data_IF_565647443729
#
_entry.id   IF_565647443729
#
_cell.length_a   1.000
_cell.length_b   1.000
_cell.length_c   1.000
_cell.angle_alpha   90.00
_cell.angle_beta   90.00
_cell.angle_gamma   90.00
#
_symmetry.space_group_name_H-M   'P 1'
#
loop_
_entity.id
_entity.type
_entity.pdbx_description
1 polymer ?
#
# COMPACT_ATOMS: atom_id res chain seq x y z
N UNK A 1 -1.54 -14.95 -9.07
CA UNK A 1 -1.54 -15.72 -8.33
C UNK A 1 -1.32 -16.06 -6.75
N UNK A 2 -0.39 -15.49 -5.82
CA UNK A 2 -0.29 -15.47 -4.00
C UNK A 2 -1.51 -15.15 -3.55
N UNK A 3 -2.48 -13.99 -3.96
CA UNK A 3 -3.60 -14.04 -3.90
C UNK A 3 -4.55 -15.05 -3.75
N UNK A 4 -4.91 -15.96 -4.69
CA UNK A 4 -5.86 -16.87 -4.89
C UNK A 4 -5.67 -17.76 -3.78
N UNK A 5 -4.49 -18.19 -4.12
CA UNK A 5 -3.98 -19.52 -3.31
C UNK A 5 -3.90 -18.90 -1.41
N UNK A 6 -3.88 -18.22 -0.92
CA UNK A 6 -3.95 -17.09 0.34
C UNK A 6 -6.04 -17.27 0.47
N UNK A 7 -6.49 -16.68 -0.53
CA UNK A 7 -8.14 -17.08 -0.33
C UNK A 7 -8.52 -18.21 -0.49
N UNK A 8 -8.30 -19.34 -1.41
CA UNK A 8 -8.28 -20.79 -1.48
C UNK A 8 -7.73 -21.36 -0.52
N UNK A 9 -7.20 -20.87 0.35
CA UNK A 9 -5.95 -21.95 1.18
C UNK A 9 -6.78 -23.07 1.66
N UNK A 10 -7.90 -22.56 2.49
CA UNK A 10 -8.45 -23.83 2.95
C UNK A 10 -8.78 -25.01 2.38
N UNK A 11 -8.71 -25.00 1.07
CA UNK A 11 -9.48 -25.93 -0.20
C UNK A 11 -7.96 -26.79 -0.67
N UNK A 12 -6.77 -25.61 -0.31
CA UNK A 12 -5.64 -26.12 -1.60
C UNK A 12 -4.51 -26.37 -0.16
N UNK A 13 -4.59 -26.22 0.93
CA UNK A 13 -3.63 -26.87 1.45
C UNK A 13 -3.51 -28.50 2.00
N UNK A 14 -4.49 -29.23 1.58
CA UNK A 14 -4.31 -30.87 1.20
C UNK A 14 -3.28 -31.46 0.66
N UNK A 15 -2.90 -32.17 0.68
CA UNK A 15 -2.13 -33.44 -0.29
C UNK A 15 -1.96 -33.31 -1.66
N UNK A 16 -3.55 -33.29 -2.04
CA UNK A 16 -4.38 -32.97 -3.04
C UNK A 16 -3.31 -32.33 -4.39
N UNK A 17 -2.51 -33.24 -5.32
CA UNK A 17 -2.16 -31.98 -6.07
C UNK A 17 -3.34 -31.32 -6.90
N UNK A 18 -3.07 -30.39 -7.64
CA UNK A 18 -4.04 -29.18 -7.98
C UNK A 18 -3.03 -28.29 -9.18
N UNK A 19 -4.26 -27.96 -9.84
CA UNK A 19 -3.23 -27.30 -11.65
C UNK A 19 -3.58 -25.72 -11.31
N UNK A 20 -2.87 -25.28 -12.12
CA UNK A 20 -3.00 -23.59 -12.43
C UNK A 20 -2.28 -23.65 -13.42
N UNK A 21 -3.61 -22.78 -13.72
CA UNK A 21 -3.76 -22.35 -15.26
C UNK A 21 -3.22 -20.65 -15.79
N UNK A 22 -2.18 -20.60 -16.21
CA UNK A 22 -1.67 -19.15 -16.36
C UNK A 22 -0.82 -19.01 -17.30
N UNK A 23 -1.71 -17.69 -18.39
CA UNK A 23 -0.99 -16.97 -18.96
C UNK A 23 0.29 -16.37 -18.89
N UNK A 24 0.95 -16.52 -18.26
CA UNK A 24 2.55 -15.87 -17.78
C UNK A 24 3.50 -16.88 -17.86
N UNK A 25 3.92 -17.26 -18.97
CA UNK A 25 5.03 -17.90 -19.80
C UNK A 25 6.17 -17.95 -18.50
N UNK A 26 6.40 -17.12 -18.09
CA UNK A 26 7.95 -17.27 -17.00
C UNK A 26 7.38 -17.94 -15.50
N UNK A 27 6.08 -18.12 -15.34
CA UNK A 27 5.42 -18.41 -14.20
C UNK A 27 6.27 -19.84 -14.55
N UNK A 28 6.03 -20.41 -15.04
CA UNK A 28 6.15 -21.84 -15.72
C UNK A 28 8.14 -22.44 -15.38
N UNK A 29 8.66 -21.45 -15.20
CA UNK A 29 9.99 -21.68 -15.35
C UNK A 29 10.73 -21.36 -13.80
N UNK A 30 10.00 -20.52 -13.39
CA UNK A 30 10.43 -19.95 -11.91
C UNK A 30 10.16 -21.07 -10.85
N UNK A 31 9.55 -21.87 -11.38
CA UNK A 31 9.57 -23.09 -9.69
C UNK A 31 10.61 -24.20 -10.10
N UNK A 32 11.49 -24.08 -11.42
CA UNK A 32 12.39 -25.06 -12.06
C UNK A 32 13.58 -24.48 -12.09
N UNK A 33 13.51 -23.40 -11.49
CA UNK A 33 15.47 -22.17 -11.87
C UNK A 33 16.06 -23.13 -11.01
N UNK A 34 17.24 -23.37 -11.37
CA UNK A 34 18.23 -24.10 -10.03
C UNK A 34 19.16 -22.72 -9.54
N UNK A 35 18.93 -21.42 -10.19
CA UNK A 35 19.51 -20.32 -9.63
C UNK A 35 18.04 -19.26 -9.22
N UNK A 36 17.98 -19.20 -7.95
CA UNK A 36 17.34 -18.30 -7.70
C UNK A 36 17.85 -17.37 -6.88
N UNK A 37 16.88 -16.17 -7.08
CA UNK A 37 17.58 -14.67 -6.43
C UNK A 37 16.46 -14.71 -5.48
N UNK A 38 17.12 -13.89 -3.65
CA UNK A 38 16.35 -14.20 -2.62
C UNK A 38 15.24 -13.98 -2.45
N UNK A 39 14.74 -12.27 -3.34
CA UNK A 39 12.91 -12.22 -3.83
C UNK A 39 12.61 -13.63 -4.40
N UNK A 40 13.01 -14.50 -5.24
CA UNK A 40 12.46 -15.38 -5.41
C UNK A 40 12.11 -16.35 -4.32
N UNK A 41 13.60 -16.76 -3.63
CA UNK A 41 13.34 -17.75 -2.89
C UNK A 41 11.90 -17.49 -2.03
N UNK A 42 11.92 -16.13 -1.58
CA UNK A 42 11.25 -16.05 -0.50
C UNK A 42 9.61 -16.47 -1.04
N UNK A 43 9.23 -16.22 -2.55
CA UNK A 43 8.34 -16.40 -3.36
C UNK A 43 7.69 -17.92 -3.09
N UNK A 44 8.85 -18.64 -3.35
CA UNK A 44 8.76 -20.06 -3.59
C UNK A 44 9.02 -20.58 -1.67
N UNK A 45 9.18 -20.05 -0.83
CA UNK A 45 8.55 -20.84 0.30
C UNK A 45 7.85 -20.34 0.40
N UNK A 46 7.00 -19.80 0.35
CA UNK A 46 5.50 -19.21 0.34
C UNK A 46 4.63 -20.29 -0.60
N UNK A 47 4.79 -20.60 -1.66
CA UNK A 47 4.40 -21.59 -2.84
C UNK A 47 4.98 -22.95 -1.97
N UNK A 48 5.75 -23.43 -1.59
CA UNK A 48 6.10 -24.73 -1.35
C UNK A 48 5.17 -25.76 -0.37
N UNK A 49 4.51 -24.86 0.49
CA UNK A 49 3.38 -25.04 1.48
C UNK A 49 2.14 -25.81 0.62
N UNK A 50 2.22 -25.62 -0.89
CA UNK A 50 0.83 -26.30 -2.12
C UNK A 50 1.23 -27.12 -3.04
N UNK A 51 0.76 -28.54 -2.70
CA UNK A 51 1.57 -29.00 -3.99
C UNK A 51 0.22 -28.80 -5.55
N UNK A 52 0.94 -28.14 -6.08
CA UNK A 52 0.71 -27.76 -7.04
C UNK A 52 1.26 -27.99 -8.55
N UNK A 53 0.90 -28.12 -9.53
CA UNK A 53 1.64 -27.90 -10.76
C UNK A 53 1.20 -26.67 -11.60
N UNK A 54 1.92 -25.87 -12.69
CA UNK A 54 1.81 -24.56 -13.13
C UNK A 54 1.70 -25.50 -14.69
N UNK A 55 0.74 -24.68 -15.23
CA UNK A 55 0.25 -25.36 -16.62
C UNK A 55 0.22 -23.91 -17.65
N UNK A 56 0.77 -23.89 -18.75
CA UNK A 56 0.23 -22.67 -19.45
C UNK A 56 -0.62 -22.81 -20.42
N UNK A 57 -1.62 -21.47 -20.07
CA UNK A 57 -2.75 -21.49 -21.05
C UNK A 57 -2.79 -20.13 -21.53
N UNK A 58 -2.51 -20.04 -23.24
CA UNK A 58 -2.67 -18.66 -23.87
C UNK A 58 -3.77 -17.77 -23.17
N UNK A 59 -3.80 -16.83 -22.75
CA UNK A 59 -4.61 -15.41 -22.30
C UNK A 59 -6.21 -15.33 -23.53
N UNK A 60 -5.99 -15.92 -24.80
CA UNK A 60 -7.38 -16.10 -25.71
C UNK A 60 -7.78 -17.12 -25.00
N UNK A 61 -7.50 -18.19 -24.58
CA UNK A 61 -8.54 -19.07 -23.94
C UNK A 61 -8.84 -18.77 -22.42
N UNK A 62 -8.13 -18.08 -22.35
CA UNK A 62 -7.95 -17.47 -20.30
C UNK A 62 -9.15 -16.43 -20.38
N UNK A 63 -10.42 -15.99 -20.91
CA UNK A 63 -10.91 -15.25 -21.18
C UNK A 63 -11.83 -14.94 -19.94
N UNK A 64 -12.28 -16.08 -18.87
CA UNK A 64 -13.18 -16.02 -17.85
C UNK A 64 -12.13 -15.95 -16.52
N UNK A 65 -10.86 -16.15 -16.44
CA UNK A 65 -10.38 -15.68 -15.85
C UNK A 65 -9.73 -14.14 -15.90
N UNK A 66 -9.33 -13.69 -17.39
CA UNK A 66 -9.05 -12.55 -17.72
C UNK A 66 -10.33 -11.52 -17.15
N UNK A 67 -11.70 -11.87 -17.67
CA UNK A 67 -13.31 -11.15 -17.59
C UNK A 67 -12.89 -10.97 -16.04
N UNK A 68 -12.61 -12.13 -15.16
CA UNK A 68 -13.16 -11.89 -13.74
C UNK A 68 -11.82 -10.81 -12.92
N UNK A 69 -10.74 -10.88 -13.19
CA UNK A 69 -9.77 -10.16 -12.92
C UNK A 69 -9.66 -8.43 -13.75
N UNK A 70 -10.21 -8.02 -14.33
CA UNK A 70 -10.59 -6.48 -14.93
C UNK A 70 -11.65 -6.44 -14.69
N UNK A 71 -12.85 -6.29 -13.52
CA UNK A 71 -14.00 -6.54 -13.21
C UNK A 71 -13.94 -5.09 -12.31
N UNK A 72 -14.61 -3.74 -13.02
CA UNK A 72 -14.69 -2.71 -12.59
C UNK A 72 -14.74 -2.16 -11.13
N UNK A 73 -16.20 -3.25 -10.84
CA UNK A 73 -16.52 -3.09 -9.74
C UNK A 73 -15.98 -3.83 -8.44
N UNK A 74 -14.50 -4.46 -8.84
CA UNK A 74 -13.26 -4.22 -7.72
C UNK A 74 -12.71 -3.36 -7.52
N UNK A 75 -12.48 -2.05 -8.73
CA UNK A 75 -11.50 -1.34 -8.25
C UNK A 75 -12.47 -0.26 -7.34
N UNK A 76 -13.53 -0.46 -7.89
CA UNK A 76 -14.40 0.39 -6.49
C UNK A 76 -14.20 -0.01 -5.06
N UNK A 77 -14.27 -1.11 -4.56
CA UNK A 77 -13.80 -1.81 -3.43
C UNK A 77 -12.19 -1.63 -3.22
N UNK A 78 -11.51 -1.16 -3.76
CA UNK A 78 -10.07 -0.79 -3.75
C UNK A 78 -9.81 0.46 -3.14
N UNK A 79 -10.73 1.72 -3.70
CA UNK A 79 -10.66 2.60 -3.51
C UNK A 79 -11.28 3.07 -2.02
N UNK A 80 -10.59 2.66 -0.72
CA UNK A 80 -11.47 3.61 0.48
C UNK A 80 -10.49 4.64 0.57
N UNK A 81 -10.52 5.54 -0.93
CA UNK A 81 -9.35 7.02 -0.88
C UNK A 81 -10.98 8.33 0.30
N UNK A 82 -10.62 8.17 1.61
CA UNK A 82 -11.93 8.83 2.03
C UNK A 82 -11.45 10.00 2.03
N UNK A 83 -12.17 10.84 0.96
CA UNK A 83 -12.06 12.29 0.89
C UNK A 83 -12.65 12.80 1.91
N UNK A 84 -11.78 12.71 3.34
CA UNK A 84 -12.53 13.41 4.69
C UNK A 84 -11.82 14.83 4.45
N UNK A 85 -12.83 15.96 4.62
CA UNK A 85 -12.10 17.09 5.22
C UNK A 85 -11.87 17.51 6.51
N UNK A 86 -10.95 16.73 6.76
CA UNK A 86 -10.81 16.40 8.54
C UNK A 86 -9.15 17.15 8.21
N UNK A 87 -8.36 17.09 6.94
CA UNK A 87 -7.13 18.27 6.76
C UNK A 87 -7.57 19.42 7.40
N UNK A 88 -8.70 19.81 6.54
CA UNK A 88 -8.97 21.34 6.03
C UNK A 88 -9.48 21.92 7.97
N UNK A 89 -10.25 21.03 8.19
CA UNK A 89 -10.86 20.88 9.63
C UNK A 89 -9.55 21.60 10.96
N UNK A 90 -9.05 20.51 10.58
CA UNK A 90 -7.90 20.24 12.00
C UNK A 90 -6.81 21.97 11.39
N UNK A 91 -6.73 22.26 10.00
CA UNK A 91 -6.10 23.35 9.68
C UNK A 91 -6.73 24.66 10.27
N UNK A 92 -8.24 24.83 10.03
CA UNK A 92 -8.87 25.97 10.54
C UNK A 92 -8.86 25.64 11.93
N UNK A 93 -8.92 24.71 12.73
CA UNK A 93 -9.02 24.48 14.57
C UNK A 93 -7.94 25.23 14.69
N UNK A 94 -6.34 25.00 14.16
CA UNK A 94 -5.20 25.01 14.71
C UNK A 94 -4.83 27.28 14.34
N UNK A 95 -5.99 27.71 13.46
CA UNK A 95 -5.88 29.42 13.71
C UNK A 95 -6.49 29.61 14.59
N UNK A 96 -7.38 28.79 15.43
CA UNK A 96 -8.38 29.24 16.28
C UNK A 96 -7.93 28.98 17.50
N UNK A 97 -6.86 28.12 17.89
CA UNK A 97 -6.17 27.41 19.15
C UNK A 97 -5.11 28.79 19.48
N UNK A 98 -5.46 29.00 20.73
CA UNK A 98 -4.67 30.06 21.62
C UNK A 98 -3.20 29.38 21.71
N UNK A 99 -2.73 27.81 21.71
CA UNK A 99 -1.83 27.45 21.98
C UNK A 99 -0.31 27.29 20.40
N UNK A 100 -1.35 27.32 19.47
CA UNK A 100 -0.49 27.07 17.98
C UNK A 100 -0.64 28.49 16.99
N UNK A 101 -1.42 29.40 17.18
CA UNK A 101 -1.68 30.81 16.69
C UNK A 101 -0.50 31.42 17.30
N UNK A 102 0.53 31.63 17.78
CA UNK A 102 1.71 32.25 17.88
C UNK A 102 2.44 31.63 17.14
N UNK A 103 2.37 30.04 17.18
CA UNK A 103 3.50 29.34 16.30
C UNK A 103 3.03 29.43 14.52
N UNK A 104 1.62 29.32 14.62
CA UNK A 104 1.41 29.00 12.70
C UNK A 104 1.99 30.83 12.35
N UNK A 105 1.48 31.84 12.76
CA UNK A 105 2.11 33.05 12.94
C UNK A 105 3.87 33.20 12.62
N UNK A 106 4.37 32.55 13.50
CA UNK A 106 5.85 32.66 13.68
C UNK A 106 6.59 31.70 12.43
N UNK A 107 5.77 30.91 12.00
CA UNK A 107 6.47 30.13 10.53
C UNK A 107 5.73 30.60 9.69
N UNK A 108 4.94 31.34 9.68
CA UNK A 108 4.02 32.08 8.45
C UNK A 108 5.13 32.96 7.91
N UNK A 109 5.57 33.88 9.48
CA UNK A 109 6.35 35.28 9.07
C UNK A 109 7.81 34.64 8.69
N UNK A 110 8.45 34.03 8.56
CA UNK A 110 9.55 33.41 8.10
C UNK A 110 10.85 33.70 8.81
N UNK A 111 11.92 34.13 8.75
CA UNK A 111 13.15 34.13 8.69
C UNK A 111 13.44 35.44 9.86
N UNK A 112 12.45 36.06 9.49
CA UNK A 112 12.11 37.95 10.11
C UNK A 112 11.29 37.80 11.25
N UNK A 113 10.43 36.18 11.81
CA UNK A 113 9.94 36.91 13.13
C UNK A 113 10.59 36.57 14.33
N UNK A 114 9.94 37.44 15.12
CA UNK A 114 10.42 37.93 16.39
C UNK A 114 9.79 36.62 17.42
N UNK A 115 11.10 36.29 17.67
CA UNK A 115 10.42 34.68 18.86
C UNK A 115 10.31 34.99 19.97
N UNK A 116 10.07 36.62 20.08
CA UNK A 116 9.94 36.60 21.44
C UNK A 116 8.06 37.31 21.86
N UNK A 117 7.35 36.47 20.55
CA UNK A 117 5.99 36.18 20.43
C UNK A 117 5.79 35.01 20.97
N UNK A 118 6.86 33.94 21.36
CA UNK A 118 6.19 32.56 21.79
C UNK A 118 6.92 32.65 23.06
N UNK A 119 6.12 31.75 23.63
CA UNK A 119 6.15 30.89 25.25
C UNK A 119 7.51 30.10 25.26
N UNK A 120 7.91 30.07 26.20
CA UNK A 120 8.99 29.07 26.61
C UNK A 120 9.29 27.53 26.15
N UNK A 121 7.85 27.32 26.44
CA UNK A 121 7.53 25.97 25.80
C UNK A 121 7.42 25.58 24.63
N UNK A 122 6.76 26.42 23.54
CA UNK A 122 6.63 26.75 22.14
C UNK A 122 8.26 26.85 21.64
N UNK A 123 9.36 27.27 22.15
CA UNK A 123 10.38 27.89 21.50
C UNK A 123 11.23 26.74 21.95
N UNK A 124 10.87 25.73 22.87
CA UNK A 124 11.87 24.05 22.82
C UNK A 124 11.01 23.15 22.08
N UNK A 125 10.05 23.75 21.19
CA UNK A 125 9.64 22.86 20.61
C UNK A 125 9.20 22.98 19.15
N UNK A 126 10.31 23.99 18.79
CA UNK A 126 10.42 24.69 17.14
C UNK A 126 10.83 24.23 16.55
N UNK A 127 11.70 23.13 16.40
CA UNK A 127 12.92 22.08 16.02
C UNK A 127 11.73 21.08 15.07
N UNK A 128 10.51 21.02 16.03
CA UNK A 128 9.25 19.52 15.84
C UNK A 128 8.41 20.33 14.74
N UNK A 129 8.21 21.53 14.42
CA UNK A 129 7.11 21.82 13.41
C UNK A 129 7.66 22.59 12.49
N UNK A 130 7.32 22.23 11.09
CA UNK A 130 8.03 23.02 9.47
C UNK A 130 6.08 23.07 8.88
N UNK A 131 6.54 24.39 8.14
CA UNK A 131 5.21 25.02 7.66
C UNK A 131 5.31 23.76 6.54
N UNK A 132 4.60 23.12 6.21
CA UNK A 132 4.24 22.33 4.94
C UNK A 132 3.35 22.84 4.20
N UNK A 133 3.46 22.72 3.09
CA UNK A 133 2.44 23.05 1.89
C UNK A 133 1.51 21.76 1.64
N UNK A 134 0.55 21.85 2.26
CA UNK A 134 -0.24 20.69 1.98
C UNK A 134 -0.34 20.05 0.40
N UNK A 135 -0.88 18.99 0.23
CA UNK A 135 -1.14 17.97 -1.42
C UNK A 135 -2.48 19.13 -2.10
#
# INVERSE_FOLDING_TARGET
MKYALVKFRVHLLDTRPFVIYTDHVSLRTATNSPHLSQRMARWLSFFAEYNFRVEYKPGKFNVLADALSRRPDYELAHVSRVTTDLYNQIRLAYQEDENYIPLVQFLSDGKDAKVDRLSPRQRAQLHRYELAEGP
#
